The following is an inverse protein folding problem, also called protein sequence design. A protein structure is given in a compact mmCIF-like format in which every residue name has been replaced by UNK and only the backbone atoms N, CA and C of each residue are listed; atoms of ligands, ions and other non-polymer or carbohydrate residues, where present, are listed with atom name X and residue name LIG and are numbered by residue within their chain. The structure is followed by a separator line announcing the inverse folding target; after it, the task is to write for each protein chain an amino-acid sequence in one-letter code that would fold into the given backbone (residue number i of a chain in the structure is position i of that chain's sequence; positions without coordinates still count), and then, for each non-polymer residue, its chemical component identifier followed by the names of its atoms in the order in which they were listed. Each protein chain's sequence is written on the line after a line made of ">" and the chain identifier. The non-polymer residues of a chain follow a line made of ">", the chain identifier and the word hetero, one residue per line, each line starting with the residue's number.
data_IF_686815761206
#
_entry.id   IF_686815761206
#
_cell.length_a   1.000
_cell.length_b   1.000
_cell.length_c   1.000
_cell.angle_alpha   90.00
_cell.angle_beta   90.00
_cell.angle_gamma   90.00
#
_symmetry.space_group_name_H-M   'P 1'
#
loop_
_entity.id
_entity.type
_entity.pdbx_description
1 polymer ?
#
# COMPACT_ATOMS: atom_id res chain seq x y z
N UNK A 1 11.65 10.55 7.47
CA UNK A 1 10.62 10.68 6.53
C UNK A 1 8.71 10.58 7.41
N UNK A 2 8.19 11.77 6.76
CA UNK A 2 6.88 12.05 7.54
C UNK A 2 6.09 11.46 7.01
N UNK A 3 5.09 10.49 7.36
CA UNK A 3 3.76 10.27 6.29
C UNK A 3 2.38 11.06 7.47
N UNK A 4 1.98 12.19 6.04
CA UNK A 4 0.85 12.69 6.67
C UNK A 4 -0.29 12.53 5.75
N UNK A 5 -1.22 11.85 6.96
CA UNK A 5 -2.45 10.75 6.34
C UNK A 5 -3.62 11.66 5.84
N UNK A 6 -3.39 12.94 5.47
CA UNK A 6 -4.50 13.95 4.89
C UNK A 6 -5.09 13.10 3.43
N UNK A 7 -5.92 13.57 2.88
CA UNK A 7 -6.78 13.51 1.12
C UNK A 7 -5.38 14.20 0.52
N UNK A 8 -5.24 13.40 -1.07
CA UNK A 8 -4.57 13.39 -1.85
C UNK A 8 -4.50 15.07 -2.31
N UNK A 9 -6.15 15.07 -2.40
CA UNK A 9 -6.68 16.67 -2.91
C UNK A 9 -6.50 17.77 -2.15
N UNK A 10 -6.40 17.24 -0.80
CA UNK A 10 -5.74 18.35 -0.15
C UNK A 10 -4.09 18.78 -0.08
N UNK A 11 -3.36 17.95 -0.33
CA UNK A 11 -1.78 18.05 -0.65
C UNK A 11 -1.09 18.36 -2.44
N UNK A 12 -2.35 19.21 -2.96
CA UNK A 12 -1.68 19.52 -4.40
C UNK A 12 -1.40 21.11 -4.28
N UNK A 13 -1.92 21.91 -3.82
CA UNK A 13 -1.48 23.05 -3.25
C UNK A 13 -1.71 23.66 -1.47
N UNK A 14 -1.25 24.88 -1.59
CA UNK A 14 -1.83 25.79 -0.41
C UNK A 14 -3.23 25.90 -0.24
N UNK A 15 -3.72 26.59 -2.05
CA UNK A 15 -5.19 26.49 -2.24
C UNK A 15 -6.14 25.17 -1.52
N UNK A 16 -6.00 24.33 -2.17
CA UNK A 16 -5.96 23.31 -1.93
C UNK A 16 -6.32 22.65 -0.72
N UNK A 17 -5.07 22.65 0.63
CA UNK A 17 -5.16 22.52 2.08
C UNK A 17 -6.06 23.58 2.77
N UNK A 18 -6.05 25.02 2.26
CA UNK A 18 -7.44 25.79 2.57
C UNK A 18 -8.47 25.36 2.32
N UNK A 19 -8.90 25.07 1.10
CA UNK A 19 -9.95 24.52 0.86
C UNK A 19 -10.59 23.18 1.24
N UNK A 20 -9.43 22.35 1.16
CA UNK A 20 -9.91 21.22 2.18
C UNK A 20 -10.39 21.28 3.82
N UNK A 21 -9.21 22.36 4.29
CA UNK A 21 -10.12 22.74 5.87
C UNK A 21 -11.10 23.49 5.70
N UNK A 22 -11.53 24.06 5.10
CA UNK A 22 -13.08 24.61 4.93
C UNK A 22 -13.86 23.46 4.44
N UNK A 23 -13.84 22.73 3.95
CA UNK A 23 -14.90 21.56 3.45
C UNK A 23 -15.16 21.00 4.62
N UNK A 24 -14.30 20.53 5.52
CA UNK A 24 -14.37 19.21 6.82
C UNK A 24 -15.22 20.69 8.11
N UNK A 25 -15.60 21.64 7.63
CA UNK A 25 -16.27 22.48 8.66
C UNK A 25 -17.75 22.73 7.97
N UNK A 26 -18.07 21.92 6.89
CA UNK A 26 -19.72 22.08 6.15
C UNK A 26 -19.63 20.29 6.39
N UNK A 27 -21.46 20.64 7.02
CA UNK A 27 -22.09 19.95 7.95
C UNK A 27 -22.75 18.62 6.74
N UNK A 28 -23.00 19.33 5.39
CA UNK A 28 -23.91 18.66 4.30
C UNK A 28 -23.03 17.64 3.20
N UNK A 29 -22.73 16.14 3.43
CA UNK A 29 -22.14 15.48 3.02
C UNK A 29 -22.79 14.89 1.82
N UNK A 30 -22.36 15.61 0.43
CA UNK A 30 -22.98 15.38 -0.84
C UNK A 30 -22.39 13.63 -1.60
N UNK A 31 -23.21 12.98 -0.63
CA UNK A 31 -22.89 11.48 -1.07
C UNK A 31 -23.43 11.32 -2.44
N UNK A 32 -22.66 10.99 -3.62
CA UNK A 32 -22.98 10.36 -4.93
C UNK A 32 -22.74 8.91 -4.30
N UNK A 33 -23.98 8.45 -4.57
CA UNK A 33 -24.31 6.65 -4.10
C UNK A 33 -23.17 6.31 -5.13
N UNK A 34 -22.21 5.05 -4.36
CA UNK A 34 -21.23 4.20 -5.18
C UNK A 34 -22.54 2.93 -5.80
N UNK A 35 -22.06 3.04 -7.15
CA UNK A 35 -22.76 1.75 -7.96
C UNK A 35 -22.74 0.66 -7.16
N UNK A 36 -23.83 0.16 -7.11
CA UNK A 36 -24.01 -1.59 -6.43
C UNK A 36 -22.92 -2.05 -7.05
N UNK A 37 -22.01 -2.98 -7.25
CA UNK A 37 -21.10 -3.58 -7.63
C UNK A 37 -21.22 -4.95 -6.31
N UNK A 38 -19.86 -6.09 -7.19
CA UNK A 38 -20.08 -7.26 -5.97
C UNK A 38 -19.63 -6.95 -4.87
N UNK A 39 -20.55 -7.60 -3.97
CA UNK A 39 -20.14 -7.44 -2.29
C UNK A 39 -19.05 -8.26 -2.21
N UNK A 40 -18.13 -7.38 -2.25
CA UNK A 40 -16.64 -7.64 -1.25
C UNK A 40 -17.09 -7.73 0.22
N UNK A 41 -17.14 -9.76 0.33
CA UNK A 41 -17.59 -10.14 1.78
C UNK A 41 -15.83 -10.98 2.49
N UNK A 42 -16.35 -10.79 3.52
CA UNK A 42 -15.09 -12.21 4.68
C UNK A 42 -15.83 -12.96 5.11
N UNK A 43 -15.02 -14.07 5.28
CA UNK A 43 -15.78 -14.87 6.16
C UNK A 43 -14.30 -16.10 6.76
N UNK A 44 -15.10 -16.57 7.76
CA UNK A 44 -13.89 -17.67 8.48
C UNK A 44 -13.64 -18.45 7.25
N UNK A 45 -13.57 -18.84 6.18
CA UNK A 45 -12.71 -19.46 5.21
C UNK A 45 -11.60 -18.86 4.89
N UNK A 46 -11.77 -17.28 4.71
CA UNK A 46 -10.45 -16.51 4.81
C UNK A 46 -9.69 -16.72 5.88
N UNK A 47 -10.02 -17.17 7.05
CA UNK A 47 -8.24 -17.69 7.89
C UNK A 47 -8.67 -19.03 7.59
N UNK A 48 -8.73 -19.65 7.20
CA UNK A 48 -7.87 -21.14 6.45
C UNK A 48 -6.38 -21.03 6.52
N UNK A 49 -5.67 -21.74 7.61
CA UNK A 49 -4.30 -21.92 7.33
C UNK A 49 -3.63 -20.57 8.00
N UNK A 50 -4.54 -19.47 8.81
CA UNK A 50 -3.82 -18.87 9.47
C UNK A 50 -3.50 -19.11 10.89
N UNK A 51 -2.41 -18.58 11.76
CA UNK A 51 -2.37 -19.11 12.65
C UNK A 51 -2.68 -17.75 13.58
N UNK A 52 -3.52 -18.17 14.86
CA UNK A 52 -4.60 -17.50 15.29
C UNK A 52 -3.70 -17.34 16.91
N UNK A 53 -3.89 -15.84 17.81
CA UNK A 53 -3.73 -14.83 17.14
C UNK A 53 -2.61 -14.42 16.40
N UNK A 54 -2.79 -13.79 15.97
CA UNK A 54 -1.70 -12.43 15.40
C UNK A 54 -1.70 -11.08 15.06
N UNK A 55 -0.83 -10.96 14.59
CA UNK A 55 -0.75 -9.26 14.38
C UNK A 55 0.26 -8.93 13.36
N UNK A 56 0.56 -9.77 12.45
CA UNK A 56 0.86 -9.77 11.42
C UNK A 56 0.43 -8.46 10.24
N UNK A 57 1.41 -7.83 9.30
CA UNK A 57 1.24 -6.94 8.51
C UNK A 57 0.25 -7.86 7.29
N UNK A 58 -0.56 -7.07 6.30
CA UNK A 58 -0.47 -7.53 5.16
C UNK A 58 0.27 -7.29 4.07
N UNK A 59 0.81 -8.25 3.49
CA UNK A 59 2.20 -8.72 2.46
C UNK A 59 1.88 -9.46 1.40
N UNK A 60 1.37 -8.43 0.56
CA UNK A 60 0.75 -9.22 -0.94
C UNK A 60 1.93 -9.52 -2.05
N UNK A 61 1.72 -10.52 -2.54
CA UNK A 61 2.03 -9.99 -4.30
C UNK A 61 0.89 -9.69 -5.19
N UNK A 62 1.75 -8.45 -5.85
CA UNK A 62 0.59 -8.22 -7.34
C UNK A 62 1.20 -8.13 -8.55
N UNK A 63 0.63 -8.07 -9.74
CA UNK A 63 1.60 -7.81 -11.16
C UNK A 63 1.49 -6.36 -11.53
N UNK A 64 2.52 -5.07 -11.59
CA UNK A 64 2.92 -4.04 -11.40
C UNK A 64 3.44 -4.14 -13.02
N UNK A 65 3.22 -3.53 -13.77
CA UNK A 65 3.82 -3.06 -15.49
C UNK A 65 3.96 -4.40 -15.57
N UNK A 66 3.61 -5.31 -15.89
CA UNK A 66 3.83 -7.06 -16.33
C UNK A 66 4.79 -7.50 -15.23
N UNK A 67 5.31 -6.76 -14.72
CA UNK A 67 6.14 -7.88 -13.56
C UNK A 67 5.23 -8.39 -12.39
N UNK A 68 5.65 -9.71 -11.66
CA UNK A 68 5.21 -9.93 -10.57
C UNK A 68 6.17 -9.28 -9.25
N UNK A 69 5.51 -8.12 -8.77
CA UNK A 69 6.35 -7.54 -7.51
C UNK A 69 5.22 -8.33 -5.95
N UNK A 70 6.72 -8.83 -5.81
CA UNK A 70 6.50 -9.74 -3.79
C UNK A 70 6.90 -8.24 -3.39
N UNK A 71 6.27 -9.13 -1.68
CA UNK A 71 6.34 -8.22 -0.28
C UNK A 71 6.33 -6.97 -0.83
N UNK A 72 4.83 -6.50 -0.97
CA UNK A 72 4.40 -5.30 -1.19
C UNK A 72 3.75 -4.69 0.24
N UNK A 73 3.60 -4.28 1.04
CA UNK A 73 3.28 -3.81 2.64
C UNK A 73 1.76 -3.05 1.78
N UNK A 74 0.54 -3.50 2.67
CA UNK A 74 -0.41 -2.80 2.11
C UNK A 74 -0.81 -1.76 3.64
N UNK A 75 -0.96 -0.28 3.82
CA UNK A 75 -1.32 0.50 4.46
C UNK A 75 -1.89 1.57 3.88
N UNK A 76 -3.01 1.59 5.02
CA UNK A 76 -4.07 2.08 4.96
C UNK A 76 -4.10 3.46 5.72
N UNK A 77 -3.33 4.03 6.09
CA UNK A 77 -2.31 4.82 6.77
C UNK A 77 -1.72 5.85 5.52
N UNK A 78 -1.35 5.15 4.79
CA UNK A 78 -0.34 5.64 3.53
C UNK A 78 -1.08 6.89 2.71
N UNK A 79 -0.33 7.72 2.21
CA UNK A 79 -1.36 8.63 1.46
C UNK A 79 -0.47 8.45 -0.08
N UNK A 80 0.76 8.30 -0.39
CA UNK A 80 0.84 7.80 -1.24
C UNK A 80 1.42 6.18 -1.36
N UNK A 81 1.56 6.05 -2.72
CA UNK A 81 1.87 4.18 -2.89
C UNK A 81 3.69 4.31 -3.41
N UNK A 82 4.30 3.57 -3.16
CA UNK A 82 6.14 3.63 -3.22
C UNK A 82 6.39 2.32 -3.78
N UNK A 83 7.38 2.39 -5.03
CA UNK A 83 7.84 1.14 -5.14
C UNK A 83 9.35 1.33 -4.50
N UNK A 84 10.30 0.76 -4.51
CA UNK A 84 11.79 0.76 -3.80
C UNK A 84 12.36 0.96 -5.00
N UNK A 85 13.51 1.35 -5.02
CA UNK A 85 14.82 1.52 -6.48
C UNK A 85 14.76 0.38 -6.36
N UNK A 86 15.38 -1.01 -5.35
CA UNK A 86 15.67 -1.98 -6.22
C UNK A 86 14.29 -2.96 -6.74
N UNK A 87 13.40 -2.81 -6.84
CA UNK A 87 12.34 -3.25 -7.26
C UNK A 87 12.11 -2.85 -8.22
N UNK A 88 12.42 -1.57 -8.61
CA UNK A 88 11.57 -0.49 -9.82
C UNK A 88 13.00 -1.47 -10.99
N UNK A 89 13.88 -1.48 -10.53
CA UNK A 89 15.37 -2.01 -11.50
C UNK A 89 14.92 -3.22 -12.03
N UNK A 90 14.37 -4.36 -11.17
CA UNK A 90 13.68 -5.72 -11.91
C UNK A 90 12.24 -5.58 -12.82
N UNK A 91 12.00 -4.65 -12.29
CA UNK A 91 10.63 -4.65 -13.30
C UNK A 91 10.95 -3.88 -15.09
N UNK A 92 12.14 -4.09 -14.85
CA UNK A 92 12.48 -3.40 -16.41
C UNK A 92 12.22 -2.50 -17.14
N UNK A 93 11.13 -1.31 -16.38
CA UNK A 93 10.71 -0.17 -16.64
C UNK A 93 11.94 0.57 -17.41
N UNK A 94 11.93 1.04 -18.30
CA UNK A 94 12.46 2.14 -19.03
C UNK A 94 12.50 3.37 -18.34
N UNK A 95 13.54 4.32 -17.67
CA UNK A 95 13.17 5.07 -16.88
C UNK A 95 12.70 6.32 -17.70
N UNK A 96 12.57 6.07 -19.29
CA UNK A 96 11.90 6.59 -20.36
C UNK A 96 10.57 6.72 -20.47
N UNK A 97 9.96 5.59 -19.98
CA UNK A 97 8.68 5.26 -19.58
C UNK A 97 8.11 6.17 -18.35
N UNK A 98 9.03 6.38 -17.25
CA UNK A 98 8.48 7.37 -16.46
C UNK A 98 7.72 8.62 -16.62
N UNK A 99 6.22 8.60 -16.78
CA UNK A 99 6.20 10.17 -16.96
C UNK A 99 6.06 10.73 -15.32
N UNK A 100 6.63 11.91 -15.28
CA UNK A 100 6.35 12.65 -13.59
C UNK A 100 5.12 12.61 -13.71
N UNK A 101 4.91 12.06 -12.25
CA UNK A 101 3.31 12.16 -12.01
C UNK A 101 3.43 12.39 -10.05
N UNK A 102 1.79 13.12 -10.21
CA UNK A 102 1.90 12.82 -8.50
C UNK A 102 1.92 11.89 -7.82
N UNK A 103 2.11 10.86 -8.05
CA UNK A 103 2.09 9.71 -7.33
C UNK A 103 2.38 8.51 -8.33
N UNK A 104 3.16 6.73 -8.17
CA UNK A 104 4.02 6.52 -6.96
C UNK A 104 5.09 7.26 -7.05
N UNK A 105 5.98 6.97 -5.91
CA UNK A 105 6.96 7.67 -5.71
C UNK A 105 8.42 6.52 -5.35
N UNK A 106 8.83 6.64 -6.72
CA UNK A 106 10.13 5.87 -6.54
C UNK A 106 11.51 6.00 -5.42
N UNK A 107 11.57 5.34 -4.56
CA UNK A 107 12.55 5.80 -2.80
C UNK A 107 13.75 4.55 -3.32
N UNK A 108 14.56 5.09 -3.17
CA UNK A 108 16.29 4.75 -3.02
C UNK A 108 16.63 4.90 -1.56
N UNK A 109 15.41 3.80 -1.04
CA UNK A 109 15.94 3.68 0.93
C UNK A 109 16.01 2.11 0.84
N UNK A 110 17.50 1.48 1.55
CA UNK A 110 17.25 0.15 2.17
C UNK A 110 15.61 -0.13 2.19
N UNK A 111 14.52 -1.36 2.09
CA UNK A 111 13.67 -1.60 3.05
C UNK A 111 13.62 -3.63 2.11
N UNK A 112 12.78 -4.17 3.18
CA UNK A 112 12.78 -5.44 2.85
C UNK A 112 11.73 -5.84 2.10
N UNK A 113 11.04 -4.64 2.00
CA UNK A 113 9.87 -4.34 1.28
C UNK A 113 10.36 -4.22 -0.40
N UNK A 114 9.52 -4.59 -1.02
CA UNK A 114 9.68 -3.93 -3.06
C UNK A 114 8.96 -3.10 -2.95
N UNK A 115 7.49 -2.83 -2.57
CA UNK A 115 6.77 -1.62 -2.75
C UNK A 115 5.91 -1.22 -1.10
N UNK A 116 4.84 0.04 -1.21
CA UNK A 116 3.88 0.01 -0.08
C UNK A 116 2.81 0.82 -1.29
N UNK A 117 1.94 -0.30 -0.68
CA UNK A 117 0.21 0.37 -1.93
C UNK A 117 -0.23 0.94 -0.48
N UNK A 118 -0.80 2.10 -0.69
CA UNK A 118 -1.16 2.77 -0.11
C UNK A 118 -2.73 3.33 -0.52
N UNK A 119 -3.29 4.32 0.24
CA UNK A 119 -4.83 5.06 -0.26
C UNK A 119 -4.80 5.30 -1.48
N UNK A 120 -3.87 5.73 -2.25
CA UNK A 120 -4.26 5.95 -4.09
C UNK A 120 -4.48 4.37 -4.63
N UNK A 121 -3.57 3.84 -4.73
CA UNK A 121 -3.32 2.60 -5.14
C UNK A 121 -4.20 1.65 -4.75
N UNK A 122 -5.16 1.70 -3.47
CA UNK A 122 -5.98 0.76 -3.03
C UNK A 122 -7.82 1.26 -3.29
N UNK A 123 -7.44 2.60 -3.39
CA UNK A 123 -8.84 3.32 -4.39
C UNK A 123 -8.99 3.28 -5.55
N UNK A 124 -7.88 3.13 -6.28
CA UNK A 124 -7.69 2.83 -7.50
C UNK A 124 -8.17 1.18 -8.17
N UNK A 125 -7.91 0.39 -6.90
CA UNK A 125 -7.87 -1.12 -7.31
C UNK A 125 -9.44 -1.58 -6.46
N UNK A 126 -9.94 0.24 -6.08
CA UNK A 126 -11.48 -0.44 -5.11
C UNK A 126 -11.19 -1.51 -4.10
N UNK A 127 -10.04 -1.78 -3.72
CA UNK A 127 -9.51 -2.79 -3.17
C UNK A 127 -9.88 -3.13 -1.66
N UNK A 128 -10.43 -3.82 -0.74
CA UNK A 128 -11.09 -3.77 0.85
C UNK A 128 -9.63 -4.64 1.80
N UNK A 129 -9.09 -4.02 2.22
CA UNK A 129 -7.93 -4.93 3.09
C UNK A 129 -8.58 -5.36 4.48
N UNK A 130 -8.45 -6.42 4.84
CA UNK A 130 -8.77 -7.15 6.00
C UNK A 130 -7.37 -7.54 6.69
N UNK A 131 -7.12 -6.56 7.63
CA UNK A 131 -5.93 -7.05 8.77
C UNK A 131 -5.86 -8.24 9.18
N UNK A 132 -7.70 -8.43 9.77
CA UNK A 132 -8.25 -9.95 10.16
C UNK A 132 -7.90 -11.27 9.83
N UNK A 133 -8.15 -10.88 8.66
CA UNK A 133 -8.10 -12.59 7.60
C UNK A 133 -6.78 -12.16 6.78
N UNK A 134 -5.94 -11.60 6.73
CA UNK A 134 -4.68 -10.87 6.36
C UNK A 134 -5.05 -10.96 4.55
N UNK A 135 -6.17 -10.64 4.35
CA UNK A 135 -6.57 -10.55 2.90
C UNK A 135 -6.78 -9.14 2.32
N UNK A 136 -6.58 -9.09 1.12
CA UNK A 136 -6.83 -7.99 0.46
C UNK A 136 -8.25 -8.24 -0.62
N UNK A 137 -9.61 -8.01 -0.93
CA UNK A 137 -10.35 -8.24 -2.10
C UNK A 137 -10.56 -6.91 -2.73
N UNK A 138 -10.52 -7.53 -3.97
CA UNK A 138 -11.11 -6.15 -4.89
C UNK A 138 -11.68 -6.99 -6.25
N UNK A 139 -13.06 -5.78 -6.88
CA UNK A 139 -13.81 -6.75 -7.76
C UNK A 139 -12.65 -6.83 -9.36
N UNK A 140 -13.35 -7.89 -10.10
CA UNK A 140 -12.91 -8.55 -10.95
C UNK A 140 -13.67 -9.07 -11.59
N UNK A 141 -13.41 -9.06 -13.13
CA UNK A 141 -14.63 -9.48 -13.90
C UNK A 141 -15.28 -11.21 -14.00
N UNK A 142 -14.36 -11.90 -12.97
CA UNK A 142 -15.05 -12.99 -12.57
C UNK A 142 -15.22 -13.12 -11.35
N UNK A 143 -15.71 -12.02 -10.57
CA UNK A 143 -16.23 -12.25 -9.44
C UNK A 143 -14.78 -11.20 -8.10
N UNK A 144 -15.12 -11.18 -6.31
CA UNK A 144 -13.85 -10.50 -6.04
C UNK A 144 -13.04 -11.42 -6.38
N UNK A 145 -11.88 -10.80 -7.11
CA UNK A 145 -10.28 -11.17 -6.76
C UNK A 145 -9.49 -10.77 -5.46
N UNK A 146 -8.77 -11.52 -4.82
CA UNK A 146 -7.70 -11.20 -3.73
C UNK A 146 -6.65 -11.91 -3.97
N UNK A 147 -5.88 -10.97 -2.72
CA UNK A 147 -4.66 -11.37 -2.81
C UNK A 147 -4.63 -11.87 -1.26
N UNK A 148 -3.34 -13.14 -1.25
CA UNK A 148 -3.65 -13.19 0.45
C UNK A 148 -2.34 -13.50 1.01
N UNK A 149 -2.00 -12.86 2.32
CA UNK A 149 -0.46 -12.66 2.81
C UNK A 149 -0.02 -14.06 3.14
N UNK A 150 0.97 -14.48 3.23
CA UNK A 150 1.51 -15.66 3.96
C UNK A 150 2.35 -14.74 4.82
N UNK A 151 1.98 -15.51 6.29
CA UNK A 151 2.19 -14.83 7.05
C UNK A 151 3.94 -14.91 7.73
N UNK A 152 4.50 -16.02 7.37
CA UNK A 152 6.33 -16.15 7.02
C UNK A 152 6.95 -15.62 6.17
N UNK A 153 6.23 -14.88 4.99
CA UNK A 153 7.01 -14.20 4.38
C UNK A 153 6.73 -12.29 5.02
N UNK A 154 5.55 -12.59 5.61
CA UNK A 154 5.44 -11.54 6.55
C UNK A 154 6.29 -10.52 7.87
N UNK A 155 5.97 -12.06 8.83
CA UNK A 155 7.13 -12.10 9.80
C UNK A 155 8.70 -11.43 9.31
N UNK A 156 9.08 -12.51 8.33
CA UNK A 156 10.43 -12.13 8.12
C UNK A 156 10.90 -10.45 7.43
N UNK A 157 10.03 -10.00 6.81
CA UNK A 157 9.90 -8.66 6.17
C UNK A 157 10.11 -8.07 7.34
N UNK A 158 9.23 -7.98 8.51
CA UNK A 158 8.88 -7.25 9.62
C UNK A 158 10.51 -7.61 10.45
N UNK A 159 10.74 -8.52 10.36
CA UNK A 159 12.30 -8.98 11.37
C UNK A 159 13.23 -8.73 10.95
N UNK A 160 13.47 -8.43 9.24
CA UNK A 160 14.64 -7.87 8.56
C UNK A 160 14.76 -6.35 8.72
N UNK A 161 13.08 -5.72 8.72
CA UNK A 161 13.37 -4.09 8.84
C UNK A 161 13.64 -3.71 10.19
N UNK A 162 13.37 -4.65 10.93
CA UNK A 162 14.22 -4.31 12.26
C UNK A 162 15.42 -4.49 12.63
N UNK A 163 16.20 -5.46 11.64
CA UNK A 163 17.72 -5.46 11.97
C UNK A 163 18.53 -4.55 11.07
N UNK A 164 17.77 -4.06 10.23
CA UNK A 164 18.75 -2.54 9.58
C UNK A 164 18.11 -1.65 10.62
N UNK A 165 17.30 -1.43 10.94
CA UNK A 165 17.44 -0.17 11.92
C UNK A 165 18.09 -0.57 12.91
N UNK A 166 18.75 -1.74 13.13
CA UNK A 166 19.64 -2.02 14.67
C UNK A 166 21.21 -2.03 14.43
N UNK A 167 21.50 -1.62 12.91
CA UNK A 167 22.79 -1.69 12.66
C UNK A 167 23.45 -0.15 12.61
N UNK A 168 24.11 -0.10 13.78
CA UNK A 168 25.25 1.14 13.92
C UNK A 168 25.61 1.76 13.19
N UNK A 169 25.49 2.86 12.76
CA UNK A 169 26.70 3.74 11.53
C UNK A 169 27.95 3.15 11.63
N UNK A 170 28.18 2.55 11.29
CA UNK A 170 29.43 2.10 10.99
C UNK A 170 30.19 3.48 10.81
N UNK A 171 30.80 4.19 11.41
CA UNK A 171 31.74 5.66 11.22
C UNK A 171 33.21 4.59 11.12
N UNK A 172 33.51 4.67 9.69
CA UNK A 172 34.61 4.22 8.95
C UNK A 172 35.60 5.58 8.94
N UNK A 173 36.48 5.86 9.67
CA UNK A 173 37.61 6.71 9.41
C UNK A 173 38.77 5.85 10.26
N UNK A 174 39.34 4.89 9.37
CA UNK A 174 41.09 5.20 10.23
C UNK A 174 41.80 6.08 9.45
#
# INVERSE_FOLDING_TARGET
>A
MTIIGGPVAGNTSAKARKAYARSVKSTEWPGKRARTGDFLTFSDEDLCGLELPHEDAIVITMRIEDSDVHKIMVDTGSSVDIIYWQAFQCMEILLEQLLPVDYPLVVDVPSSYNALLGRPGMIALRSVPSPYHLVIKFPSPRGAGEYRTDQLVSRKCYSAELTDFKKPAQAGAN
#
